data_IF_067689680187
#
_entry.id   IF_067689680187
#
_cell.length_a   1.000
_cell.length_b   1.000
_cell.length_c   1.000
_cell.angle_alpha   90.00
_cell.angle_beta   90.00
_cell.angle_gamma   90.00
#
_symmetry.space_group_name_H-M   'P 1'
#
loop_
_entity.id
_entity.type
_entity.pdbx_description
1 polymer ?
#
# COMPACT_ATOMS: atom_id res chain seq x y z
N UNK A 1 13.31 13.13 1.51
CA UNK A 1 14.11 12.66 0.58
C UNK A 1 15.61 12.68 0.26
N UNK A 2 15.91 13.64 -0.12
CA UNK A 2 17.36 14.20 -0.55
C UNK A 2 17.96 13.54 0.39
N UNK A 3 18.05 13.74 1.82
CA UNK A 3 18.59 13.28 2.45
C UNK A 3 19.16 11.73 2.98
N UNK A 4 18.02 10.97 2.31
CA UNK A 4 17.56 9.62 2.26
C UNK A 4 18.84 9.00 0.85
N UNK A 5 18.70 9.63 -0.24
CA UNK A 5 19.47 9.62 -1.20
C UNK A 5 20.82 9.72 -1.49
N UNK A 6 20.85 10.99 -0.58
CA UNK A 6 22.91 11.29 -0.74
C UNK A 6 23.64 10.43 0.44
N UNK A 7 24.87 10.51 0.18
CA UNK A 7 25.75 9.68 0.85
C UNK A 7 26.96 10.92 0.86
N UNK A 8 27.09 11.33 1.97
CA UNK A 8 28.15 12.49 2.31
C UNK A 8 29.33 11.52 2.41
N UNK A 9 30.06 12.24 2.35
CA UNK A 9 31.69 11.99 2.44
C UNK A 9 31.90 11.96 4.16
N UNK A 10 31.64 10.97 5.23
CA UNK A 10 31.22 10.73 6.52
C UNK A 10 31.81 9.73 7.01
N UNK A 11 32.27 9.58 8.15
CA UNK A 11 32.79 8.42 9.04
C UNK A 11 31.33 7.62 9.35
N UNK A 12 31.69 6.44 9.75
CA UNK A 12 30.50 5.52 9.35
C UNK A 12 29.59 5.99 10.98
N UNK A 13 30.18 6.48 11.83
CA UNK A 13 29.09 6.69 13.13
C UNK A 13 28.04 8.27 12.57
N UNK A 14 28.98 9.13 11.70
CA UNK A 14 28.29 10.21 11.43
C UNK A 14 27.23 9.46 10.15
N UNK A 15 27.29 8.81 9.03
CA UNK A 15 26.64 8.43 8.34
C UNK A 15 24.99 7.71 9.25
N UNK A 16 25.71 7.02 9.78
CA UNK A 16 24.22 6.80 10.72
C UNK A 16 23.49 7.72 11.37
N UNK A 17 24.05 8.46 12.00
CA UNK A 17 23.32 10.01 11.99
C UNK A 17 22.73 10.62 11.39
N UNK A 18 23.41 10.78 10.09
CA UNK A 18 23.15 11.53 9.02
C UNK A 18 21.78 10.91 8.91
N UNK A 19 21.37 9.48 8.37
CA UNK A 19 20.81 8.46 7.69
C UNK A 19 19.47 8.67 9.05
N UNK A 20 19.92 8.59 10.15
CA UNK A 20 18.69 8.88 10.99
C UNK A 20 17.95 10.29 11.06
N UNK A 21 18.61 11.13 10.86
CA UNK A 21 18.00 12.55 10.87
C UNK A 21 17.43 12.58 9.45
N UNK A 22 17.33 12.06 8.45
CA UNK A 22 17.20 11.80 6.70
C UNK A 22 15.82 10.93 7.58
N UNK A 23 15.54 9.72 8.25
CA UNK A 23 14.32 9.11 8.54
C UNK A 23 13.06 9.66 9.04
N UNK A 24 13.81 10.06 10.24
CA UNK A 24 12.82 11.39 11.09
C UNK A 24 12.35 12.28 10.21
N UNK A 25 12.95 13.31 9.94
CA UNK A 25 12.33 13.94 8.80
C UNK A 25 11.42 13.42 7.58
N UNK A 26 11.99 12.79 6.70
CA UNK A 26 10.78 11.11 6.45
C UNK A 26 9.76 11.63 6.74
N UNK A 27 9.17 11.02 7.89
CA UNK A 27 8.60 10.65 8.93
C UNK A 27 7.83 11.52 9.63
N UNK A 28 8.58 12.70 10.00
CA UNK A 28 7.21 14.07 10.12
C UNK A 28 6.84 14.13 8.62
N UNK A 29 7.40 14.65 7.43
CA UNK A 29 6.51 14.90 6.35
C UNK A 29 5.30 14.07 6.10
N UNK A 30 5.68 12.52 6.07
CA UNK A 30 4.91 11.53 6.02
C UNK A 30 3.60 11.81 6.82
N UNK A 31 3.86 12.22 8.20
CA UNK A 31 2.35 12.82 8.80
C UNK A 31 1.65 13.41 8.47
N UNK A 32 2.39 14.61 7.81
CA UNK A 32 1.53 15.13 7.39
C UNK A 32 0.52 15.67 6.07
N UNK A 33 0.92 14.09 5.11
CA UNK A 33 0.45 13.71 4.38
C UNK A 33 -0.80 12.86 4.42
N UNK A 34 -0.89 12.82 5.56
CA UNK A 34 -2.54 11.71 6.37
C UNK A 34 -3.53 12.74 6.01
N UNK A 35 -3.17 13.93 6.51
CA UNK A 35 -4.25 15.12 6.36
C UNK A 35 -5.18 15.19 4.80
N UNK A 36 -4.29 14.98 3.74
CA UNK A 36 -4.19 15.33 2.57
C UNK A 36 -5.77 14.42 2.14
N UNK A 37 -5.95 12.92 2.80
CA UNK A 37 -7.04 11.98 2.88
C UNK A 37 -8.29 12.38 3.76
N UNK A 38 -8.01 13.52 4.36
CA UNK A 38 -9.47 13.88 5.34
C UNK A 38 -9.97 14.73 4.40
N UNK A 39 -9.12 15.42 3.47
CA UNK A 39 -9.41 16.38 2.65
C UNK A 39 -10.58 15.89 1.43
N UNK A 40 -9.82 14.82 0.66
CA UNK A 40 -10.58 14.00 -0.42
C UNK A 40 -11.79 13.46 0.32
N UNK A 41 -12.17 12.98 1.53
CA UNK A 41 -13.19 13.23 2.41
C UNK A 41 -14.81 14.30 2.40
N UNK A 42 -13.73 15.21 2.31
CA UNK A 42 -14.85 16.15 2.61
C UNK A 42 -14.56 17.07 1.65
N UNK A 43 -14.41 16.79 0.18
CA UNK A 43 -14.81 17.89 -0.88
C UNK A 43 -15.89 17.64 -1.58
N UNK A 44 -16.75 16.41 -1.61
CA UNK A 44 -17.84 16.31 -1.83
C UNK A 44 -19.04 15.65 -0.65
N UNK A 45 -20.41 16.02 -0.79
CA UNK A 45 -20.95 15.19 0.09
C UNK A 45 -21.58 14.31 -0.85
N UNK A 46 -22.04 13.71 -2.18
CA UNK A 46 -22.19 13.40 -2.99
C UNK A 46 -21.69 11.76 -3.33
N UNK A 47 -21.28 10.66 -2.45
CA UNK A 47 -21.33 9.71 -2.66
C UNK A 47 -20.74 8.96 -3.80
N UNK A 48 -21.58 9.15 -5.03
CA UNK A 48 -21.20 8.18 -6.51
C UNK A 48 -19.52 9.56 -6.68
N UNK A 49 -19.40 10.96 -6.63
CA UNK A 49 -19.02 11.47 -6.97
C UNK A 49 -17.53 11.57 -5.97
N UNK A 50 -17.27 11.03 -4.57
CA UNK A 50 -16.65 10.54 -3.77
C UNK A 50 -16.09 9.35 -4.63
N UNK A 51 -16.72 8.68 -4.64
CA UNK A 51 -15.97 7.41 -5.02
C UNK A 51 -15.01 7.32 -6.46
N UNK A 52 -15.98 8.23 -7.14
CA UNK A 52 -14.89 8.36 -8.34
C UNK A 52 -13.70 9.21 -8.27
N UNK A 53 -13.95 10.19 -7.46
CA UNK A 53 -12.91 10.65 -6.67
C UNK A 53 -11.59 9.93 -6.07
N UNK A 54 -12.43 9.17 -5.36
CA UNK A 54 -11.25 8.06 -4.92
C UNK A 54 -10.44 7.79 -5.57
N UNK A 55 -11.71 7.14 -6.80
CA UNK A 55 -10.26 5.99 -7.58
C UNK A 55 -9.83 6.81 -8.91
N UNK A 56 -10.36 7.69 -9.03
CA UNK A 56 -9.33 8.83 -9.97
C UNK A 56 -7.91 9.08 -9.26
N UNK A 57 -8.19 9.19 -7.85
CA UNK A 57 -6.68 9.84 -7.17
C UNK A 57 -5.74 8.56 -6.84
N UNK A 58 -6.97 7.25 -6.81
CA UNK A 58 -5.93 6.36 -6.82
C UNK A 58 -5.38 5.75 -8.12
N UNK A 59 -5.81 5.87 -9.15
CA UNK A 59 -5.33 5.49 -10.83
C UNK A 59 -4.46 6.80 -10.81
N UNK A 60 -3.95 7.96 -10.11
CA UNK A 60 -2.64 8.93 -10.58
C UNK A 60 -1.78 8.69 -9.10
N UNK A 61 -2.06 7.76 -8.13
CA UNK A 61 -1.21 7.70 -7.25
C UNK A 61 -0.46 6.69 -7.76
N UNK A 62 -1.13 5.31 -8.21
CA UNK A 62 -0.66 4.15 -8.88
C UNK A 62 0.75 4.94 -10.34
N UNK A 63 0.05 5.32 -10.74
CA UNK A 63 1.35 5.86 -11.76
C UNK A 63 2.70 6.83 -10.99
N UNK A 64 2.00 8.03 -10.05
CA UNK A 64 3.54 8.16 -9.13
C UNK A 64 4.51 7.08 -8.83
N UNK A 65 3.70 6.07 -8.31
CA UNK A 65 4.69 4.85 -7.55
C UNK A 65 5.53 4.14 -8.53
N UNK A 66 4.62 4.21 -9.70
CA UNK A 66 5.46 3.47 -10.69
C UNK A 66 6.74 4.09 -11.41
N UNK A 67 6.95 5.22 -11.43
CA UNK A 67 7.75 6.32 -12.01
C UNK A 67 9.14 5.78 -10.83
N UNK A 68 9.22 5.92 -9.66
CA UNK A 68 10.36 5.38 -8.85
C UNK A 68 10.66 4.37 -9.11
N UNK A 69 10.24 2.90 -10.02
CA UNK A 69 10.44 1.75 -10.37
C UNK A 69 11.54 1.68 -11.67
N UNK A 70 11.59 3.02 -12.23
CA UNK A 70 12.41 2.93 -13.44
C UNK A 70 13.95 3.24 -13.22
N UNK A 71 13.92 3.99 -11.62
CA UNK A 71 15.23 4.08 -11.33
C UNK A 71 16.90 3.02 -11.31
N UNK A 72 16.21 1.68 -11.12
CA UNK A 72 17.34 1.06 -11.31
C UNK A 72 17.34 0.65 -12.77
N UNK A 73 16.73 0.78 -13.66
CA UNK A 73 17.35 1.20 -14.82
C UNK A 73 18.16 2.23 -16.06
N UNK A 74 17.76 3.86 -14.95
CA UNK A 74 18.63 4.32 -15.33
C UNK A 74 20.19 4.08 -14.83
N UNK A 75 19.46 3.91 -13.58
CA UNK A 75 21.21 3.58 -12.63
C UNK A 75 22.61 2.75 -14.00
N UNK A 76 21.57 1.74 -14.32
CA UNK A 76 22.35 0.77 -15.25
C UNK A 76 22.53 1.01 -16.46
N UNK A 77 21.57 2.57 -17.22
CA UNK A 77 21.76 2.59 -18.77
C UNK A 77 22.77 3.99 -18.62
N UNK A 78 22.57 4.89 -17.30
CA UNK A 78 23.44 6.15 -17.78
C UNK A 78 24.57 6.20 -17.81
N UNK A 79 25.43 5.19 -16.93
CA UNK A 79 26.53 5.47 -16.74
C UNK A 79 27.39 4.39 -17.88
N UNK A 80 26.84 3.85 -19.01
CA UNK A 80 27.20 2.87 -20.04
C UNK A 80 27.15 4.28 -21.78
N UNK A 81 26.00 5.42 -21.22
CA UNK A 81 26.14 6.49 -22.22
C UNK A 81 27.31 7.64 -21.70
N UNK A 82 27.72 7.74 -20.83
CA UNK A 82 28.14 8.72 -20.06
C UNK A 82 29.24 8.07 -18.53
N UNK A 83 30.53 7.93 -19.15
CA UNK A 83 30.90 7.03 -18.22
C UNK A 83 31.42 8.23 -16.60
N UNK A 84 31.43 9.69 -16.40
CA UNK A 84 31.47 10.58 -15.99
C UNK A 84 29.71 10.79 -15.07
N UNK A 85 28.62 10.23 -15.23
CA UNK A 85 27.39 10.08 -14.55
C UNK A 85 27.93 8.74 -13.48
N UNK A 86 27.55 8.99 -12.28
CA UNK A 86 27.90 8.00 -11.06
C UNK A 86 26.18 7.68 -10.63
N UNK A 87 26.38 6.31 -9.91
CA UNK A 87 25.18 5.83 -9.73
C UNK A 87 24.60 6.98 -8.89
N UNK A 88 25.41 7.47 -7.78
CA UNK A 88 25.01 8.19 -6.54
C UNK A 88 24.16 9.55 -7.03
N UNK A 89 24.90 9.82 -8.41
CA UNK A 89 24.72 11.12 -9.06
C UNK A 89 23.11 11.01 -9.69
N UNK A 90 23.13 9.87 -10.46
CA UNK A 90 21.62 9.47 -11.04
C UNK A 90 20.53 9.36 -9.87
N UNK A 91 20.61 8.53 -8.79
CA UNK A 91 20.06 8.98 -7.66
C UNK A 91 19.35 10.29 -6.97
N UNK A 92 20.61 10.90 -6.62
CA UNK A 92 20.65 12.42 -6.37
C UNK A 92 19.62 13.34 -6.94
N UNK A 93 19.79 12.98 -8.74
CA UNK A 93 19.02 13.79 -9.60
C UNK A 93 18.07 13.30 -9.91
N UNK A 94 17.37 12.29 -9.85
CA UNK A 94 15.87 11.67 -9.55
C UNK A 94 15.94 12.27 -8.40
N UNK A 95 16.38 12.32 -6.94
CA UNK A 95 15.50 12.75 -5.88
C UNK A 95 15.43 14.20 -6.17
N UNK A 96 16.05 15.04 -6.68
CA UNK A 96 15.84 16.47 -7.16
C UNK A 96 14.36 16.76 -7.85
N UNK A 97 14.22 16.03 -8.78
CA UNK A 97 13.42 15.85 -9.54
C UNK A 97 11.75 15.91 -9.28
N UNK A 98 12.07 14.51 -8.61
CA UNK A 98 10.74 14.17 -7.41
C UNK A 98 10.28 15.12 -6.73
N UNK A 99 11.02 15.72 -5.60
CA UNK A 99 11.15 17.14 -5.34
C UNK A 99 10.30 18.13 -5.80
N UNK A 100 10.98 18.63 -6.75
CA UNK A 100 10.39 19.77 -7.69
C UNK A 100 9.02 19.65 -7.98
N UNK A 101 8.50 18.36 -8.74
CA UNK A 101 7.25 17.92 -8.79
C UNK A 101 6.51 17.36 -8.01
N UNK A 102 6.39 16.96 -6.97
CA UNK A 102 5.60 17.26 -5.40
C UNK A 102 5.61 18.39 -4.80
N UNK A 103 6.44 19.74 -4.89
CA UNK A 103 6.62 20.72 -4.58
C UNK A 103 4.94 20.99 -5.36
N UNK A 104 5.77 21.23 -6.76
CA UNK A 104 4.76 21.90 -7.82
C UNK A 104 3.41 21.69 -7.84
N UNK A 105 3.03 19.98 -7.76
CA UNK A 105 1.25 19.49 -7.54
C UNK A 105 1.08 19.98 -6.18
N UNK A 106 1.83 19.77 -5.03
CA UNK A 106 1.24 20.16 -3.64
C UNK A 106 0.70 21.44 -3.42
N UNK A 107 1.59 22.45 -4.25
CA UNK A 107 1.37 24.17 -4.20
C UNK A 107 -0.14 23.84 -5.27
N UNK A 108 -0.35 23.80 -6.44
CA UNK A 108 -0.88 23.16 -7.13
C UNK A 108 -2.47 22.76 -6.25
N UNK A 109 -2.26 22.26 -5.70
CA UNK A 109 -3.63 21.28 -4.96
C UNK A 109 -4.33 22.35 -4.07
N UNK A 110 -3.32 23.06 -3.06
CA UNK A 110 -3.39 24.00 -2.09
C UNK A 110 -4.21 25.00 -2.59
N UNK A 111 -4.00 25.61 -3.48
CA UNK A 111 -4.93 26.95 -4.57
C UNK A 111 -6.07 26.43 -4.97
N UNK A 112 -6.40 24.78 -5.10
CA UNK A 112 -7.69 24.77 -6.19
C UNK A 112 -8.28 23.73 -5.30
N UNK A 113 -8.15 23.28 -4.38
CA UNK A 113 -8.82 22.25 -3.32
C UNK A 113 -9.15 23.24 -2.47
N UNK A 114 -10.99 22.60 -1.78
CA UNK A 114 -11.86 23.54 -1.16
C UNK A 114 -12.76 22.12 -0.73
N UNK A 115 -12.84 22.68 0.97
CA UNK A 115 -13.20 21.22 1.17
C UNK A 115 -15.39 22.60 1.42
N UNK A 116 -16.10 21.28 0.76
CA UNK A 116 -17.08 21.65 1.13
C UNK A 116 -18.30 21.11 1.99
N UNK A 117 -18.22 19.73 2.64
CA UNK A 117 -18.82 19.05 3.29
C UNK A 117 -17.90 19.71 4.88
N UNK A 118 -18.82 19.86 5.79
CA UNK A 118 -18.84 20.88 7.18
C UNK A 118 -18.13 19.80 8.60
N UNK A 119 -17.20 20.81 8.51
CA UNK A 119 -16.56 20.31 9.51
C UNK A 119 -17.26 20.35 10.90
N UNK A 120 -16.85 19.36 11.88
CA UNK A 120 -17.70 19.25 13.07
C UNK A 120 -16.66 20.88 13.84
N UNK A 121 -17.72 21.60 14.31
CA UNK A 121 -17.17 22.72 15.41
C UNK A 121 -15.95 22.29 16.25
N UNK A 122 -15.37 23.77 16.90
CA UNK A 122 -14.44 22.75 17.89
C UNK A 122 -14.94 22.50 19.25
N UNK A 123 -15.89 23.52 19.24
CA UNK A 123 -16.56 23.20 21.17
C UNK A 123 -17.30 22.09 20.73
N UNK A 124 -17.69 21.30 20.25
CA UNK A 124 -18.03 19.86 19.83
C UNK A 124 -16.89 18.80 19.69
N UNK A 125 -16.05 19.00 18.80
CA UNK A 125 -15.05 18.48 19.75
C UNK A 125 -14.13 18.44 20.85
N UNK A 126 -14.30 19.38 21.66
CA UNK A 126 -13.83 19.30 23.38
C UNK A 126 -15.03 18.76 24.18
N UNK A 127 -16.11 18.33 24.10
CA UNK A 127 -17.15 17.86 24.85
C UNK A 127 -16.92 16.64 24.74
N UNK A 128 -16.42 15.65 23.81
CA UNK A 128 -15.99 14.04 23.85
C UNK A 128 -14.42 13.71 24.30
N UNK A 129 -14.17 13.50 25.53
CA UNK A 129 -13.15 12.58 25.39
C UNK A 129 -12.44 11.81 24.63
N UNK A 130 -11.34 11.98 24.12
CA UNK A 130 -10.10 10.83 23.64
C UNK A 130 -10.87 9.47 23.57
N UNK A 131 -10.78 8.73 25.24
CA UNK A 131 -10.95 7.84 25.57
C UNK A 131 -12.50 6.71 25.06
N UNK A 132 -13.37 7.90 24.93
CA UNK A 132 -14.77 7.70 25.07
C UNK A 132 -14.87 7.48 23.41
N UNK A 133 -14.33 8.30 22.83
CA UNK A 133 -14.32 8.41 21.62
C UNK A 133 -13.66 7.00 20.75
N UNK A 134 -12.10 6.42 21.15
CA UNK A 134 -11.50 4.93 20.72
C UNK A 134 -13.02 4.38 21.42
N UNK A 135 -13.30 3.87 22.70
CA UNK A 135 -14.36 2.84 22.94
C UNK A 135 -15.54 2.90 21.68
N UNK A 136 -16.02 4.08 21.05
CA UNK A 136 -16.30 4.03 20.34
C UNK A 136 -16.39 3.37 18.91
N UNK A 137 -15.08 4.25 18.04
CA UNK A 137 -14.51 3.08 17.31
C UNK A 137 -14.92 1.76 17.22
N UNK A 138 -14.05 1.26 18.45
CA UNK A 138 -13.83 -0.24 18.69
C UNK A 138 -14.99 -1.06 18.84
N UNK A 139 -16.30 0.13 18.81
CA UNK A 139 -17.76 -0.34 19.39
C UNK A 139 -18.34 -0.62 18.15
N UNK A 140 -17.69 0.24 17.17
CA UNK A 140 -18.46 0.34 15.60
C UNK A 140 -17.78 -0.42 14.80
N UNK A 141 -18.84 -1.75 15.02
CA UNK A 141 -18.51 -3.34 13.46
C UNK A 141 -17.58 -2.58 12.56
N UNK A 142 -17.98 -1.60 11.58
CA UNK A 142 -17.76 -1.47 10.44
C UNK A 142 -15.69 -0.64 10.51
N UNK A 143 -15.81 -0.17 11.42
CA UNK A 143 -14.49 0.56 11.80
C UNK A 143 -13.55 -0.48 11.98
N UNK A 144 -14.06 -1.28 13.19
CA UNK A 144 -13.12 -2.31 13.93
C UNK A 144 -12.63 -3.57 12.80
N UNK A 145 -13.84 -3.61 11.50
CA UNK A 145 -13.89 -4.75 10.80
C UNK A 145 -12.13 -4.27 9.78
N UNK A 146 -12.57 -2.89 9.56
CA UNK A 146 -11.41 -2.31 8.30
C UNK A 146 -9.87 -1.88 9.06
N UNK A 147 -9.81 -1.67 10.37
CA UNK A 147 -8.79 -1.48 10.92
C UNK A 147 -7.73 -2.89 11.26
N UNK A 148 -8.89 -4.08 11.57
CA UNK A 148 -8.31 -5.24 11.42
C UNK A 148 -7.63 -5.74 9.96
N UNK A 149 -8.83 -5.35 9.02
CA UNK A 149 -8.42 -5.81 7.56
C UNK A 149 -7.18 -4.54 7.54
N UNK A 150 -7.09 -3.77 7.59
CA UNK A 150 -5.88 -3.21 7.36
C UNK A 150 -4.09 -3.53 8.03
N UNK A 151 -5.07 -3.96 9.17
CA UNK A 151 -3.62 -4.76 10.06
C UNK A 151 -2.92 -5.82 9.47
N UNK A 152 -3.97 -6.83 9.07
CA UNK A 152 -3.76 -8.29 8.39
C UNK A 152 -2.96 -7.44 6.95
N UNK A 153 -3.05 -6.69 6.71
CA UNK A 153 -3.12 -6.62 4.39
C UNK A 153 -1.38 -6.30 4.50
N UNK A 154 -0.93 -5.06 6.45
CA UNK A 154 0.10 -5.06 6.27
C UNK A 154 1.22 -6.27 6.15
N UNK A 155 0.92 -7.35 6.82
CA UNK A 155 1.75 -8.35 6.74
C UNK A 155 2.31 -9.06 5.51
N UNK A 156 1.47 -8.38 4.41
CA UNK A 156 2.39 -8.57 2.65
C UNK A 156 3.71 -8.27 2.37
N UNK A 157 4.00 -7.23 3.59
CA UNK A 157 5.03 -6.91 3.47
C UNK A 157 6.18 -7.22 3.55
N UNK A 158 6.17 -8.30 4.93
CA UNK A 158 7.35 -9.11 5.16
C UNK A 158 7.82 -10.11 3.70
N UNK A 159 6.80 -10.76 3.10
CA UNK A 159 7.01 -11.20 2.11
C UNK A 159 7.49 -10.50 0.76
N UNK A 160 7.30 -9.08 0.80
CA UNK A 160 7.49 -7.90 -0.06
C UNK A 160 9.31 -7.74 0.26
N UNK A 161 9.17 -7.72 1.74
CA UNK A 161 11.04 -7.89 1.93
C UNK A 161 11.74 -8.78 1.67
N UNK A 162 11.13 -9.78 0.68
CA UNK A 162 12.04 -11.38 0.62
C UNK A 162 12.12 -11.10 -0.98
N UNK A 163 11.60 -10.36 -1.40
CA UNK A 163 11.13 -10.11 -2.97
C UNK A 163 12.77 -10.42 -4.05
N UNK A 164 13.54 -8.72 -3.02
CA UNK A 164 14.87 -8.76 -3.58
C UNK A 164 15.68 -10.08 -3.57
N UNK A 165 15.60 -10.61 -2.07
CA UNK A 165 16.41 -11.97 -1.80
C UNK A 165 15.86 -12.76 -2.67
N UNK A 166 14.73 -12.86 -3.26
CA UNK A 166 14.06 -14.34 -3.90
C UNK A 166 14.51 -13.80 -5.32
N UNK A 167 14.90 -12.61 -6.38
CA UNK A 167 15.26 -12.02 -7.50
C UNK A 167 16.65 -12.27 -7.84
N UNK A 168 17.67 -12.26 -6.51
CA UNK A 168 18.80 -12.46 -6.43
C UNK A 168 19.12 -13.77 -6.64
N UNK A 169 18.21 -14.81 -5.90
CA UNK A 169 18.67 -15.87 -5.11
C UNK A 169 18.57 -17.29 -6.42
N UNK A 170 17.05 -16.91 -6.37
CA UNK A 170 16.46 -18.40 -7.07
C UNK A 170 16.13 -17.85 -8.63
N UNK A 171 16.64 -16.56 -8.59
CA UNK A 171 16.58 -16.23 -10.45
C UNK A 171 18.11 -15.70 -10.81
N UNK A 172 19.06 -15.69 -9.91
CA UNK A 172 20.29 -15.12 -10.25
C UNK A 172 20.48 -13.61 -10.54
N UNK A 173 19.25 -12.87 -10.66
CA UNK A 173 19.44 -11.56 -11.11
C UNK A 173 18.68 -10.90 -10.31
N UNK A 174 18.83 -9.44 -9.26
CA UNK A 174 17.97 -8.74 -9.42
C UNK A 174 17.04 -7.88 -10.42
N UNK A 175 17.84 -7.78 -11.93
CA UNK A 175 17.39 -7.08 -12.76
C UNK A 175 15.62 -7.61 -12.86
N UNK A 176 15.74 -8.96 -12.61
CA UNK A 176 13.99 -9.86 -13.24
C UNK A 176 13.50 -9.23 -12.49
N UNK A 177 13.51 -9.27 -11.74
CA UNK A 177 12.49 -7.89 -10.29
C UNK A 177 12.14 -6.38 -11.14
N UNK A 178 12.92 -5.59 -11.87
CA UNK A 178 12.64 -4.52 -12.35
C UNK A 178 11.65 -4.84 -13.95
N UNK A 179 12.29 -5.76 -14.63
CA UNK A 179 11.56 -6.63 -15.64
C UNK A 179 10.20 -6.92 -15.01
N UNK A 180 9.72 -8.17 -14.25
CA UNK A 180 8.79 -8.42 -13.69
C UNK A 180 7.74 -7.29 -13.45
N UNK A 181 8.29 -6.23 -12.81
CA UNK A 181 7.30 -4.95 -12.53
C UNK A 181 7.01 -4.15 -13.94
N UNK A 182 7.73 -4.19 -14.59
CA UNK A 182 7.52 -3.30 -15.91
C UNK A 182 6.04 -4.46 -16.45
N UNK A 183 5.97 -5.47 -16.19
CA UNK A 183 5.14 -6.68 -17.16
C UNK A 183 4.08 -6.48 -16.42
N UNK A 184 4.14 -6.61 -15.12
CA UNK A 184 2.68 -6.86 -13.73
C UNK A 184 2.29 -5.50 -13.97
N UNK A 185 3.05 -4.43 -14.07
CA UNK A 185 2.57 -2.84 -13.84
C UNK A 185 0.81 -2.20 -14.68
N UNK A 186 1.34 -3.26 -16.44
CA UNK A 186 0.34 -2.75 -17.28
C UNK A 186 -1.45 -3.26 -17.11
N UNK A 187 -1.25 -4.68 -16.33
CA UNK A 187 -2.49 -5.33 -16.08
C UNK A 187 -2.88 -4.99 -14.78
N UNK A 188 -2.23 -4.14 -13.67
CA UNK A 188 -2.21 -3.37 -12.61
C UNK A 188 -2.90 -2.31 -12.14
N UNK A 189 -2.63 -1.64 -13.29
CA UNK A 189 -3.57 -0.40 -13.70
C UNK A 189 -4.37 -0.58 -14.45
N UNK A 190 -5.07 -1.35 -15.01
CA UNK A 190 -6.26 -1.83 -15.83
C UNK A 190 -6.91 -2.29 -15.00
N UNK A 191 -6.61 -2.94 -13.81
CA UNK A 191 -7.54 -3.55 -12.65
C UNK A 191 -8.01 -2.76 -11.54
N UNK A 192 -7.60 -0.99 -11.76
CA UNK A 192 -8.16 0.30 -10.56
C UNK A 192 -9.06 0.45 -11.50
N UNK A 193 -10.02 1.11 -12.61
CA UNK A 193 -11.05 0.84 -12.96
C UNK A 193 -12.07 -0.18 -13.35
N UNK A 194 -11.73 -1.06 -13.16
CA UNK A 194 -12.58 -2.39 -13.18
C UNK A 194 -12.99 -2.42 -11.92
N UNK A 195 -12.16 -2.26 -10.47
CA UNK A 195 -12.34 -2.59 -9.23
C UNK A 195 -13.65 -1.28 -9.05
N UNK A 196 -13.57 -0.24 -9.41
CA UNK A 196 -14.44 0.63 -9.27
C UNK A 196 -15.93 -0.17 -10.14
N UNK A 197 -16.04 -0.52 -11.19
CA UNK A 197 -17.03 -1.07 -11.63
C UNK A 197 -17.73 -2.31 -11.06
N UNK A 198 -16.95 -3.09 -10.15
CA UNK A 198 -17.18 -4.03 -9.46
C UNK A 198 -16.95 -3.22 -7.80
N UNK A 199 -16.95 -2.65 -7.22
CA UNK A 199 -17.81 -1.89 -6.17
C UNK A 199 -19.54 -1.56 -6.59
N UNK A 200 -19.24 -0.83 -7.44
CA UNK A 200 -21.29 -0.58 -8.74
C UNK A 200 -21.82 -1.61 -8.14
N UNK A 201 -21.15 -2.84 -8.94
CA UNK A 201 -22.11 -4.09 -9.22
C UNK A 201 -22.58 -4.85 -7.81
N UNK A 202 -21.32 -5.66 -7.00
CA UNK A 202 -21.52 -6.04 -5.88
C UNK A 202 -21.32 -5.78 -4.75
N UNK A 203 -20.87 -4.69 -4.53
CA UNK A 203 -20.64 -3.53 -3.49
C UNK A 203 -19.69 -3.85 -2.95
N UNK A 204 -19.21 -2.40 -1.97
CA UNK A 204 -17.62 -2.49 -1.76
C UNK A 204 -17.57 -3.76 -0.65
N UNK A 205 -18.15 -4.30 0.07
CA UNK A 205 -17.94 -5.59 1.09
C UNK A 205 -17.88 -6.85 0.66
N UNK A 206 -18.08 -7.31 -0.67
CA UNK A 206 -18.68 -8.33 -0.92
C UNK A 206 -16.99 -8.12 -2.16
N UNK A 207 -17.12 -7.04 -2.52
CA UNK A 207 -15.59 -7.07 -3.55
C UNK A 207 -14.45 -6.86 -2.60
N UNK A 208 -14.41 -6.37 -1.29
CA UNK A 208 -13.13 -6.60 -0.25
C UNK A 208 -12.99 -8.11 -0.03
N UNK A 209 -14.17 -9.17 -0.01
CA UNK A 209 -13.99 -10.15 0.73
C UNK A 209 -13.44 -11.00 -0.83
N UNK A 210 -14.28 -11.01 -2.07
CA UNK A 210 -13.52 -11.67 -3.21
C UNK A 210 -12.00 -11.22 -3.50
N UNK A 211 -12.11 -10.22 -3.15
CA UNK A 211 -10.27 -9.44 -3.31
C UNK A 211 -9.57 -10.24 -2.83
N UNK A 212 -9.50 -10.01 -1.24
CA UNK A 212 -8.86 -10.63 -0.62
C UNK A 212 -8.58 -12.68 -0.28
N UNK A 213 -9.99 -12.86 -0.77
CA UNK A 213 -9.99 -14.49 -1.08
C UNK A 213 -9.07 -14.88 -2.02
N UNK A 214 -9.47 -14.38 -2.77
CA UNK A 214 -8.88 -14.66 -4.27
C UNK A 214 -7.20 -14.58 -4.69
N UNK A 215 -7.11 -13.46 -3.43
CA UNK A 215 -5.15 -13.22 -3.33
C UNK A 215 -4.75 -14.12 -2.66
N UNK A 216 -5.25 -14.50 -1.70
CA UNK A 216 -4.96 -15.62 -0.68
C UNK A 216 -4.83 -16.89 -1.92
N UNK A 217 -5.83 -17.46 -2.17
CA UNK A 217 -6.24 -18.82 -2.99
C UNK A 217 -4.45 -18.25 -4.23
N UNK A 218 -4.33 -17.34 -5.14
CA UNK A 218 -3.92 -16.89 -6.24
C UNK A 218 -2.44 -17.51 -5.06
N UNK A 219 -1.68 -16.61 -4.21
CA UNK A 219 -0.45 -16.57 -3.78
C UNK A 219 -0.16 -18.40 -3.10
N UNK A 220 -1.23 -18.71 -2.86
CA UNK A 220 -0.85 -20.54 -2.20
C UNK A 220 -0.63 -21.31 -3.53
N UNK A 221 -1.54 -21.08 -4.73
CA UNK A 221 -1.21 -21.76 -5.41
C UNK A 221 0.04 -21.70 -6.41
N UNK A 222 0.44 -20.08 -6.81
CA UNK A 222 1.90 -20.06 -6.81
C UNK A 222 2.94 -20.55 -6.12
N UNK A 223 2.65 -20.92 -4.75
CA UNK A 223 3.29 -21.64 -3.99
C UNK A 223 4.12 -23.00 -4.26
N UNK A 224 2.06 -23.88 -4.57
CA UNK A 224 2.06 -24.70 -4.39
C UNK A 224 3.37 -25.70 -6.43
N UNK A 225 3.01 -24.60 -6.97
CA UNK A 225 3.36 -24.66 -8.45
C UNK A 225 4.88 -24.29 -8.37
N UNK A 226 5.08 -23.71 -7.34
CA UNK A 226 6.72 -22.92 -7.70
C UNK A 226 7.24 -22.34 -8.69
N UNK A 227 8.33 -21.65 -8.63
CA UNK A 227 9.01 -20.90 -9.45
C UNK A 227 9.52 -21.37 -10.61
N UNK A 228 9.95 -22.87 -10.71
CA UNK A 228 10.39 -23.07 -12.22
C UNK A 228 9.92 -24.37 -12.06
N UNK A 229 8.68 -24.37 -12.80
CA UNK A 229 7.91 -25.49 -13.22
C UNK A 229 8.18 -26.95 -14.52
N UNK A 230 9.16 -26.05 -15.15
CA UNK A 230 9.22 -26.25 -16.16
C UNK A 230 10.86 -27.40 -16.28
N UNK A 231 11.26 -26.85 -15.32
CA UNK A 231 12.80 -27.57 -15.16
C UNK A 231 13.29 -27.84 -13.11
N UNK A 232 14.09 -28.68 -13.42
CA UNK A 232 15.12 -28.96 -12.06
C UNK A 232 14.89 -27.66 -11.45
N UNK A 233 16.19 -26.86 -12.02
CA UNK A 233 16.23 -25.59 -11.81
C UNK A 233 15.73 -23.93 -12.06
N UNK A 234 15.92 -23.29 -11.99
CA UNK A 234 15.23 -21.94 -12.66
C UNK A 234 15.72 -21.71 -14.48
N UNK A 235 17.16 -22.18 -14.07
CA UNK A 235 18.09 -21.71 -15.40
C UNK A 235 17.72 -22.90 -16.32
N UNK A 236 17.30 -24.32 -16.60
CA UNK A 236 17.14 -24.85 -17.20
C UNK A 236 15.79 -24.66 -18.74
N UNK A 237 14.72 -23.66 -18.17
CA UNK A 237 13.90 -23.12 -19.07
C UNK A 237 14.18 -21.82 -18.79
N UNK A 238 14.67 -20.72 -18.70
CA UNK A 238 14.75 -19.17 -18.20
C UNK A 238 13.86 -18.82 -18.11
N UNK A 239 13.64 -18.44 -19.66
CA UNK A 239 12.84 -17.56 -20.43
C UNK A 239 11.43 -18.13 -19.97
N UNK A 240 10.68 -19.30 -20.12
CA UNK A 240 9.43 -19.99 -19.73
C UNK A 240 9.25 -19.86 -18.21
N UNK A 241 10.07 -20.66 -16.90
CA UNK A 241 10.14 -19.85 -15.76
C UNK A 241 9.90 -18.22 -15.68
N UNK A 242 10.48 -17.48 -16.19
CA UNK A 242 10.73 -16.19 -16.15
C UNK A 242 8.84 -15.79 -16.30
N UNK A 243 8.23 -16.12 -17.58
CA UNK A 243 7.38 -15.69 -17.71
C UNK A 243 5.89 -16.51 -16.92
N UNK A 244 6.37 -17.72 -16.55
CA UNK A 244 5.35 -18.03 -15.35
C UNK A 244 5.46 -17.45 -14.19
N UNK A 245 6.47 -16.69 -13.81
CA UNK A 245 7.05 -16.11 -12.79
C UNK A 245 5.65 -14.95 -12.50
N UNK A 246 6.13 -14.10 -13.86
CA UNK A 246 5.64 -12.68 -14.17
C UNK A 246 4.01 -13.18 -14.37
N UNK A 247 3.68 -13.86 -14.83
CA UNK A 247 2.17 -14.43 -15.00
C UNK A 247 1.47 -14.50 -13.95
N UNK A 248 2.17 -14.90 -12.61
CA UNK A 248 1.56 -16.05 -11.72
C UNK A 248 1.84 -14.65 -10.73
N UNK A 249 2.48 -13.84 -10.54
CA UNK A 249 3.09 -12.33 -9.72
C UNK A 249 2.04 -11.10 -10.21
N UNK A 250 1.43 -11.36 -11.47
CA UNK A 250 0.52 -10.34 -12.24
C UNK A 250 -0.85 -10.95 -11.30
N UNK A 251 -0.84 -12.30 -11.45
CA UNK A 251 -2.62 -12.47 -11.09
C UNK A 251 -2.58 -12.19 -9.38
N UNK A 252 -1.34 -12.66 -8.82
CA UNK A 252 -1.98 -12.26 -7.07
C UNK A 252 -1.44 -10.97 -6.66
N UNK A 253 -0.97 -10.07 -7.95
CA UNK A 253 -1.11 -8.39 -7.80
C UNK A 253 -2.92 -7.82 -7.71
N UNK A 254 -3.24 -8.48 -9.02
CA UNK A 254 -4.49 -8.02 -9.57
C UNK A 254 -5.65 -7.38 -8.00
N UNK A 255 -5.72 -8.87 -7.32
CA UNK A 255 -6.12 -8.00 -5.96
C UNK A 255 -5.75 -6.82 -4.80
N UNK A 256 -4.35 -6.75 -4.83
CA UNK A 256 -3.70 -5.39 -4.70
C UNK A 256 -4.35 -4.19 -5.30
N UNK A 257 -4.45 -4.12 -6.35
CA UNK A 257 -5.29 -2.77 -6.59
C UNK A 257 -6.88 -2.80 -6.31
N UNK A 258 -7.45 -3.63 -6.54
CA UNK A 258 -8.64 -3.73 -6.01
C UNK A 258 -8.61 -3.08 -4.67
N UNK A 259 -7.92 -3.62 -3.43
CA UNK A 259 -7.96 -3.86 -2.43
C UNK A 259 -7.69 -1.66 -1.85
N UNK A 260 -6.99 -1.86 -2.62
CA UNK A 260 -6.44 0.08 -3.09
C UNK A 260 -7.36 0.77 -2.98
N UNK A 261 -8.55 0.33 -3.98
CA UNK A 261 -9.61 1.17 -4.54
C UNK A 261 -10.88 1.31 -3.14
N UNK A 262 -11.15 -0.21 -2.66
CA UNK A 262 -12.18 -0.62 -1.94
C UNK A 262 -12.02 0.30 -0.65
N UNK A 263 -10.90 -0.11 -0.15
CA UNK A 263 -10.48 0.75 1.85
C UNK A 263 -10.99 1.79 1.66
N UNK A 264 -10.83 3.05 1.05
CA UNK A 264 -10.97 4.16 0.97
C UNK A 264 -12.73 4.47 1.08
N UNK A 265 -13.22 3.32 0.40
CA UNK A 265 -14.94 3.47 0.12
C UNK A 265 -15.28 2.66 1.08
N UNK A 266 -15.27 1.42 1.65
CA UNK A 266 -15.32 1.52 3.38
C UNK A 266 -15.60 2.15 4.08
N UNK A 267 -13.99 2.74 4.01
CA UNK A 267 -13.56 3.64 5.21
C UNK A 267 -15.06 4.77 5.10
N UNK A 268 -15.26 5.53 3.95
CA UNK A 268 -15.95 6.40 3.98
C UNK A 268 -17.57 6.09 4.09
N UNK A 269 -18.02 5.05 3.68
CA UNK A 269 -19.39 4.27 4.20
C UNK A 269 -19.06 3.71 5.78
N UNK A 270 -17.94 3.45 6.32
CA UNK A 270 -18.24 3.27 8.09
C UNK A 270 -18.02 4.23 9.20
N UNK A 271 -17.74 5.40 7.82
CA UNK A 271 -17.69 6.78 8.66
C UNK A 271 -19.39 7.64 8.45
N UNK A 272 -20.07 7.33 7.42
CA UNK A 272 -21.08 7.79 7.20
C UNK A 272 -22.01 6.87 8.33
N UNK A 273 -21.77 5.17 8.56
CA UNK A 273 -22.91 4.59 9.45
C UNK A 273 -22.33 5.54 11.11
N UNK A 274 -21.03 6.08 11.06
CA UNK A 274 -20.52 6.47 12.22
C UNK A 274 -21.47 7.73 12.60
N UNK A 275 -21.83 8.80 11.17
CA UNK A 275 -22.84 9.57 11.62
C UNK A 275 -24.07 9.07 11.74
N UNK A 276 -24.67 8.27 10.82
CA UNK A 276 -26.07 7.59 10.92
C UNK A 276 -26.79 7.35 12.54
N UNK A 277 -25.39 6.77 13.08
CA UNK A 277 -25.77 6.10 14.49
C UNK A 277 -25.69 6.89 15.47
N UNK A 278 -24.51 7.48 15.93
CA UNK A 278 -24.19 7.96 16.60
C UNK A 278 -24.07 9.94 16.84
N UNK A 279 -25.05 10.35 15.23
CA UNK A 279 -24.59 11.82 15.07
C UNK A 279 -23.26 12.66 14.80
N UNK A 280 -22.28 11.37 14.95
CA UNK A 280 -21.50 12.67 15.34
C UNK A 280 -20.10 11.32 14.28
N UNK A 281 -19.49 12.68 12.85
CA UNK A 281 -18.41 12.20 12.32
C UNK A 281 -17.10 12.97 12.85
N UNK A 282 -16.43 12.09 13.10
CA UNK A 282 -15.04 12.22 13.92
C UNK A 282 -13.84 11.11 12.49
N UNK A 283 -13.94 11.90 11.26
CA UNK A 283 -13.09 11.53 10.82
C UNK A 283 -11.39 12.10 11.25
N UNK A 284 -10.86 13.08 11.87
CA UNK A 284 -9.58 13.07 12.47
C UNK A 284 -9.27 11.77 13.09
N UNK A 285 -10.44 11.16 13.94
CA UNK A 285 -9.97 10.37 15.16
C UNK A 285 -9.71 8.83 14.46
N UNK A 286 -10.36 8.73 13.34
CA UNK A 286 -10.79 7.77 12.87
C UNK A 286 -9.51 7.40 11.85
N UNK A 287 -9.19 8.03 11.22
CA UNK A 287 -7.87 7.91 10.50
C UNK A 287 -6.50 8.15 11.43
N UNK A 288 -6.45 8.38 13.01
CA UNK A 288 -5.40 8.56 13.87
C UNK A 288 -5.46 7.35 13.73
N UNK A 289 -6.52 6.80 14.52
CA UNK A 289 -6.43 5.20 15.26
C UNK A 289 -5.86 4.37 14.31
N UNK A 290 -6.67 4.87 13.16
CA UNK A 290 -6.39 3.32 11.70
C UNK A 290 -4.80 3.79 11.45
N UNK A 291 -4.04 4.47 11.14
CA UNK A 291 -2.50 5.47 10.91
C UNK A 291 -1.97 4.42 12.41
N UNK A 292 -2.58 4.54 13.54
CA UNK A 292 -1.64 3.90 14.68
C UNK A 292 -1.58 2.26 14.26
N UNK A 293 -2.61 1.77 14.09
CA UNK A 293 -2.94 0.30 14.09
C UNK A 293 -1.80 0.22 12.66
N UNK A 294 -1.62 0.70 11.87
CA UNK A 294 -1.09 0.63 10.38
C UNK A 294 0.47 1.01 10.84
N UNK A 295 0.86 2.02 11.51
CA UNK A 295 2.57 1.49 12.03
C UNK A 295 2.61 0.83 13.01
N UNK A 296 2.12 0.50 13.82
CA UNK A 296 2.08 -0.90 14.78
C UNK A 296 2.49 -2.23 13.66
N UNK A 297 1.28 -2.31 12.83
CA UNK A 297 1.48 -3.33 11.60
C UNK A 297 2.78 -3.23 11.23
N UNK A 298 3.03 -2.13 11.15
CA UNK A 298 4.45 -1.56 10.05
C UNK A 298 5.93 -2.03 10.94
N UNK A 299 5.99 -1.54 12.15
CA UNK A 299 7.32 -2.23 12.99
C UNK A 299 6.80 -3.68 13.88
N UNK A 300 6.15 -4.40 13.14
CA UNK A 300 5.65 -5.62 13.62
C UNK A 300 6.28 -6.63 12.54
N UNK A 301 6.22 -6.06 10.99
CA UNK A 301 5.93 -6.76 9.70
C UNK A 301 7.75 -6.08 9.46
N UNK A 302 8.31 -5.51 9.74
CA UNK A 302 9.33 -5.18 10.10
C UNK A 302 10.68 -5.78 11.02
N UNK A 303 10.25 -6.01 11.76
CA UNK A 303 10.82 -7.04 12.64
C UNK A 303 10.62 -8.29 12.24
N UNK A 304 9.24 -8.99 12.10
CA UNK A 304 9.24 -10.24 11.43
C UNK A 304 10.25 -10.60 10.22
N UNK A 305 10.23 -9.22 9.28
CA UNK A 305 11.41 -9.74 8.00
C UNK A 305 12.71 -10.01 8.28
N UNK A 306 13.27 -9.39 9.25
CA UNK A 306 14.47 -10.00 10.05
C UNK A 306 14.51 -11.01 10.23
N UNK A 307 13.46 -11.79 11.39
CA UNK A 307 13.27 -12.75 11.86
C UNK A 307 13.22 -13.78 10.52
N UNK A 308 12.52 -13.69 9.92
CA UNK A 308 12.23 -14.61 9.06
C UNK A 308 13.81 -15.35 8.02
N UNK A 309 14.51 -13.97 7.53
CA UNK A 309 15.54 -14.74 6.93
C UNK A 309 16.63 -15.34 7.99
N UNK A 310 16.31 -15.02 9.43
CA UNK A 310 17.66 -15.92 10.54
C UNK A 310 16.63 -17.57 10.58
N UNK A 311 15.56 -17.37 10.24
CA UNK A 311 14.75 -18.67 10.35
C UNK A 311 14.96 -19.54 9.08
N UNK A 312 15.50 -19.41 8.33
CA UNK A 312 15.61 -19.26 7.19
C UNK A 312 17.42 -20.14 6.55
N UNK A 313 17.75 -19.45 8.01
CA UNK A 313 19.23 -19.69 7.88
C UNK A 313 19.66 -19.06 6.57
N UNK A 314 19.37 -18.23 6.44
CA UNK A 314 19.95 -16.94 5.08
C UNK A 314 21.57 -16.25 5.61
N UNK A 315 22.11 -16.62 4.65
CA UNK A 315 23.64 -15.78 5.33
C UNK A 315 24.07 -15.44 4.11
N UNK A 316 24.10 -13.85 3.56
CA UNK A 316 24.44 -13.31 2.35
C UNK A 316 26.12 -13.68 1.97
N UNK A 317 25.67 -14.27 0.89
CA UNK A 317 27.26 -14.39 0.12
C UNK A 317 28.12 -13.44 -0.33
N UNK A 318 29.03 -12.91 -0.51
CA UNK A 318 29.63 -12.13 -1.36
C UNK A 318 31.00 -12.59 -1.45
N UNK A 319 31.41 -11.88 -3.15
CA UNK A 319 32.39 -12.48 -3.60
C UNK A 319 33.73 -11.74 -3.27
N UNK A 320 34.94 -11.76 -3.77
CA UNK A 320 36.30 -11.40 -3.20
C UNK A 320 35.99 -9.77 -3.58
N UNK A 321 34.98 -9.41 -3.74
CA UNK A 321 35.14 -7.39 -4.58
C UNK A 321 34.11 -7.00 -3.54
N UNK A 322 33.09 -7.97 -2.87
CA UNK A 322 31.84 -7.19 -2.29
C UNK A 322 30.64 -7.70 -2.33
N UNK A 323 30.58 -8.06 -3.65
CA UNK A 323 29.27 -8.16 -4.35
C UNK A 323 28.30 -9.13 -4.17
N UNK A 324 26.96 -9.10 -3.79
CA UNK A 324 26.42 -10.04 -3.73
C UNK A 324 26.29 -11.38 -4.90
N UNK A 325 26.36 -12.61 -3.95
CA UNK A 325 26.47 -14.09 -4.98
C UNK A 325 25.29 -14.40 -4.67
N UNK A 326 24.20 -15.42 -5.96
CA UNK A 326 23.33 -15.94 -5.40
C UNK A 326 23.71 -17.00 -4.29
N UNK A 327 22.92 -17.35 -3.68
CA UNK A 327 22.49 -18.76 -2.90
C UNK A 327 22.23 -19.78 -4.13
N UNK A 328 23.01 -21.26 -3.10
CA UNK A 328 22.97 -22.31 -4.04
C UNK A 328 22.40 -23.67 -3.24
N UNK A 329 22.21 -23.13 -1.96
CA UNK A 329 21.37 -24.68 -1.07
C UNK A 329 20.08 -24.23 -1.57
N UNK A 330 19.34 -25.78 -1.89
CA UNK A 330 17.93 -25.38 -2.35
C UNK A 330 16.89 -25.53 -0.85
N UNK A 331 17.49 -25.99 0.61
CA UNK A 331 16.65 -25.52 1.57
C UNK A 331 16.78 -23.82 1.52
N UNK A 332 17.35 -23.08 1.37
CA UNK A 332 17.37 -21.63 1.55
C UNK A 332 16.35 -20.96 0.51
N UNK A 333 16.27 -21.45 -0.71
CA UNK A 333 16.15 -21.23 -1.99
C UNK A 333 14.49 -21.33 -1.66
N UNK A 334 14.13 -22.86 -0.98
CA UNK A 334 12.96 -23.05 -0.93
C UNK A 334 12.14 -22.03 0.44
N UNK A 335 13.22 -21.92 1.03
CA UNK A 335 12.80 -21.16 1.91
C UNK A 335 12.01 -19.84 1.86
N UNK A 336 13.20 -18.64 1.37
CA UNK A 336 12.58 -17.85 0.47
C UNK A 336 11.39 -17.67 -0.59
N UNK A 337 11.16 -18.52 -1.09
CA UNK A 337 10.00 -18.80 -2.14
C UNK A 337 8.49 -18.87 -0.67
N UNK A 338 8.91 -20.13 -0.23
CA UNK A 338 8.03 -19.95 0.69
C UNK A 338 7.77 -18.76 1.64
N UNK A 339 8.38 -17.82 1.72
CA UNK A 339 8.37 -16.75 2.52
C UNK A 339 7.67 -15.87 1.68
N UNK A 340 8.02 -15.60 0.12
CA UNK A 340 7.78 -14.64 -1.01
C UNK A 340 6.03 -15.05 -0.86
N UNK A 341 5.70 -16.31 -0.57
CA UNK A 341 4.33 -16.58 -1.38
C UNK A 341 3.53 -16.51 -0.22
N UNK A 342 4.13 -17.56 0.82
CA UNK A 342 2.48 -17.78 2.31
C UNK A 342 2.66 -16.99 2.78
N UNK A 343 3.05 -15.98 3.05
CA UNK A 343 2.80 -14.45 4.48
C UNK A 343 1.96 -13.76 3.04
N UNK A 344 2.34 -13.40 2.04
CA UNK A 344 1.29 -12.49 1.64
C UNK A 344 -0.08 -13.01 1.39
N UNK A 345 0.27 -14.34 1.13
CA UNK A 345 -1.33 -15.21 0.94
C UNK A 345 -1.69 -14.84 2.07
N UNK A 346 -1.22 -15.55 3.35
CA UNK A 346 -2.67 -15.48 4.68
C UNK A 346 -2.67 -14.41 4.90
N UNK A 347 -1.83 -12.86 4.74
CA UNK A 347 -3.01 -11.57 4.53
C UNK A 347 -3.66 -11.18 3.90
N UNK A 348 -3.33 -11.62 2.85
CA UNK A 348 -5.03 -11.35 1.76
C UNK A 348 -5.77 -11.88 2.16
N UNK A 349 -5.81 -13.47 2.25
CA UNK A 349 -6.95 -14.29 2.89
C UNK A 349 -7.63 -13.46 4.88
N UNK A 350 -6.74 -13.42 5.42
CA UNK A 350 -7.26 -12.71 6.52
C UNK A 350 -7.84 -11.49 6.17
N UNK A 351 -6.89 -10.46 5.54
CA UNK A 351 -8.20 -9.40 5.33
C UNK A 351 -9.09 -9.59 4.50
N UNK A 352 -9.69 -10.33 3.73
CA UNK A 352 -10.99 -10.86 3.25
C UNK A 352 -11.52 -11.35 4.62
N UNK A 353 -11.38 -12.22 5.04
CA UNK A 353 -12.03 -12.63 6.42
C UNK A 353 -12.61 -11.87 7.64
N UNK A 354 -11.56 -10.65 7.66
CA UNK A 354 -11.68 -9.55 8.83
C UNK A 354 -13.08 -9.03 7.66
N UNK A 355 -13.71 -8.74 6.79
CA UNK A 355 -15.09 -7.98 6.24
C UNK A 355 -16.35 -8.32 6.68
N UNK A 356 -15.67 -10.12 7.14
CA UNK A 356 -17.15 -11.05 7.49
C UNK A 356 -18.11 -10.13 8.81
N UNK A 357 -17.04 -9.11 9.09
CA UNK A 357 -17.33 -8.42 10.68
C UNK A 357 -18.35 -7.00 10.43
N UNK A 358 -17.87 -6.80 9.11
CA UNK A 358 -18.38 -5.80 8.11
C UNK A 358 -20.14 -5.99 7.97
N UNK A 359 -20.85 -5.00 8.68
CA UNK A 359 -21.98 -5.63 8.47
C UNK A 359 -22.85 -4.10 8.11
N UNK A 360 -22.08 -3.55 7.37
CA UNK A 360 -23.20 -2.62 6.55
C UNK A 360 -23.58 -2.95 5.11
N UNK A 361 -24.52 -3.75 4.58
CA UNK A 361 -24.94 -3.87 3.35
C UNK A 361 -26.34 -4.28 3.16
N UNK A 362 -27.24 -4.31 2.18
CA UNK A 362 -28.42 -4.50 2.02
C UNK A 362 -29.27 -3.50 2.11
N UNK A 363 -30.47 -3.49 2.44
CA UNK A 363 -31.19 -2.74 3.08
C UNK A 363 -31.04 -2.26 4.58
N UNK A 364 -29.72 -2.11 5.06
CA UNK A 364 -29.29 -1.17 6.56
C UNK A 364 -28.36 -0.84 5.89
N UNK A 365 -27.84 -0.41 4.28
CA UNK A 365 -27.08 0.21 3.92
C UNK A 365 -28.08 1.61 3.10
N UNK A 366 -29.20 0.83 2.61
CA UNK A 366 -30.16 1.68 1.81
C UNK A 366 -30.83 2.51 2.49
N UNK A 367 -31.17 2.49 3.83
CA UNK A 367 -31.63 3.06 4.81
C UNK A 367 -30.48 4.04 5.25
N UNK A 368 -29.32 3.74 6.03
CA UNK A 368 -28.96 4.79 6.48
C UNK A 368 -28.52 5.69 5.06
N UNK A 369 -28.11 5.45 3.31
CA UNK A 369 -28.53 6.67 2.96
C UNK A 369 -29.43 7.54 2.98
N UNK A 370 -31.03 6.71 2.68
CA UNK A 370 -31.55 7.91 2.58
C UNK A 370 -31.95 8.54 3.86
N UNK A 371 -31.78 7.82 5.12
CA UNK A 371 -32.07 8.79 6.28
C UNK A 371 -30.94 9.78 6.62
N UNK A 372 -29.66 9.41 6.56
CA UNK A 372 -28.82 10.46 5.91
C UNK A 372 -28.87 11.52 4.96
N UNK A 373 -29.13 11.36 3.97
CA UNK A 373 -29.72 12.37 3.13
C UNK A 373 -30.62 13.57 3.50
N UNK A 374 -31.57 12.81 4.01
CA UNK A 374 -32.62 13.66 4.70
C UNK A 374 -32.21 14.36 5.89
N UNK A 375 -31.32 14.25 6.77
CA UNK A 375 -30.66 14.64 7.89
C UNK A 375 -29.57 15.97 7.46
N UNK A 376 -28.93 15.74 6.68
CA UNK A 376 -28.13 17.12 5.96
C UNK A 376 -28.73 17.52 4.68
N UNK A 377 -30.04 17.08 4.60
CA UNK A 377 -31.11 18.16 3.85
C UNK A 377 -31.81 19.15 4.75
N UNK A 378 -31.96 18.92 5.98
CA UNK A 378 -32.50 19.40 7.01
C UNK A 378 -31.77 20.72 7.69
N UNK A 379 -30.45 20.42 7.42
CA UNK A 379 -29.13 21.10 8.18
C UNK A 379 -28.59 22.09 7.68
N UNK A 380 -29.14 21.72 5.80
CA UNK A 380 -28.76 22.96 5.01
C UNK A 380 -29.98 23.66 4.58
N UNK A 381 -31.19 24.81 5.42
CA UNK A 381 -31.54 25.30 5.00
C UNK A 381 -31.15 27.05 4.75
N UNK A 382 -31.73 27.07 3.24
CA UNK A 382 -30.63 28.31 2.58
C UNK A 382 -29.55 28.85 2.48
N UNK A 383 -28.22 28.10 1.35
CA UNK A 383 -27.20 28.37 1.29
C UNK A 383 -27.86 28.26 -0.26
N UNK A 384 -28.29 29.10 -1.02
CA UNK A 384 -28.53 28.83 -2.38
C UNK A 384 -27.77 30.10 -2.69
#
# INVERSE_FOLDING_TARGET
GYMMCSAPDLNSTQKIVWSAIGILLYGLGMSYFGAYWLLVYNITPNNDERNNLITTTKFFELFGTWLPSLVPVFVQLLPKVNKNITMQGVYSGFAYCMLILCAGFSVFGFFNMRERVPLMSREEMNETSVLQSIKEIFSNRPLFAIILSDFFNNFKAVGGSSEQYFWLNNTGAIMNQTICGLFTGIPNYLMVPMAAKLVKRLGARVTAILAGVFGGVAYFTLFFIGYHPFGQTFGDHRILNFIWVVFGLTICGLPNKVIQVVNPILTAEALDYMEWKHGLRNEALVTTVQGYFQKLATSITSWMSGMVLTWINYIPLTDSLGNAVPQTDPGILSGIWAVFCILPGLARGLYGLSFLFYNIHGDLQQQMIVELAEKRAAQIPDRI
#
